data_IF_182173072434
#
_entry.id   IF_182173072434
#
_cell.length_a   1.000
_cell.length_b   1.000
_cell.length_c   1.000
_cell.angle_alpha   90.00
_cell.angle_beta   90.00
_cell.angle_gamma   90.00
#
_symmetry.space_group_name_H-M   'P 1'
#
loop_
_entity.id
_entity.type
_entity.pdbx_description
1 polymer ?
#
# COMPACT_ATOMS: atom_id res chain seq x y z
N UNK A 1 -36.29 -52.59 -38.51
CA UNK A 1 -35.08 -51.82 -39.05
C UNK A 1 -35.83 -50.38 -39.32
N UNK A 2 -34.71 -49.31 -39.25
CA UNK A 2 -32.99 -49.40 -38.81
C UNK A 2 -32.43 -48.07 -38.37
N UNK A 3 -32.06 -47.85 -37.58
CA UNK A 3 -30.74 -47.08 -37.36
C UNK A 3 -31.07 -45.65 -38.00
N UNK A 4 -31.12 -44.32 -37.16
CA UNK A 4 -30.27 -43.28 -37.15
C UNK A 4 -30.92 -42.46 -35.70
N UNK A 5 -30.47 -43.06 -34.85
CA UNK A 5 -30.66 -42.72 -33.57
C UNK A 5 -29.00 -42.61 -33.28
N UNK A 6 -28.15 -41.58 -32.72
CA UNK A 6 -27.16 -41.54 -31.39
C UNK A 6 -26.27 -41.29 -32.74
N UNK A 7 -26.51 -40.06 -33.39
CA UNK A 7 -24.66 -39.05 -33.78
C UNK A 7 -25.26 -37.54 -33.71
N UNK A 8 -25.89 -37.25 -32.77
CA UNK A 8 -25.80 -35.97 -32.24
C UNK A 8 -24.60 -35.99 -31.10
N UNK A 9 -23.51 -36.14 -31.56
CA UNK A 9 -22.13 -35.85 -30.67
C UNK A 9 -22.15 -34.45 -30.36
N UNK A 10 -22.44 -33.84 -28.90
CA UNK A 10 -21.16 -33.48 -28.63
C UNK A 10 -20.14 -32.34 -28.94
N UNK A 11 -20.89 -31.20 -28.67
CA UNK A 11 -20.31 -30.02 -28.71
C UNK A 11 -20.60 -28.83 -28.25
N UNK A 12 -21.23 -28.86 -27.14
CA UNK A 12 -21.95 -27.83 -26.43
C UNK A 12 -21.34 -27.62 -25.07
N UNK A 13 -19.97 -28.15 -24.96
CA UNK A 13 -19.31 -27.98 -23.58
C UNK A 13 -18.11 -27.18 -23.17
N UNK A 14 -17.29 -26.78 -24.42
CA UNK A 14 -15.83 -26.24 -24.03
C UNK A 14 -15.82 -24.84 -24.42
N UNK A 15 -16.92 -24.11 -24.66
CA UNK A 15 -16.47 -22.52 -24.83
C UNK A 15 -17.12 -21.58 -24.28
N UNK A 16 -16.88 -20.96 -22.72
CA UNK A 16 -16.90 -19.86 -21.91
C UNK A 16 -15.90 -19.84 -20.68
N UNK A 17 -14.99 -20.73 -20.58
CA UNK A 17 -14.39 -20.38 -19.43
C UNK A 17 -13.08 -19.74 -20.09
N UNK A 18 -12.88 -19.12 -20.65
CA UNK A 18 -11.78 -17.75 -20.76
C UNK A 18 -12.31 -16.83 -19.56
N UNK A 19 -12.30 -17.34 -18.84
CA UNK A 19 -12.42 -16.52 -16.73
C UNK A 19 -10.68 -16.05 -17.63
N UNK A 20 -10.37 -14.82 -17.95
CA UNK A 20 -9.28 -14.62 -17.59
C UNK A 20 -8.69 -14.34 -15.82
N UNK A 21 -8.64 -15.64 -15.79
CA UNK A 21 -7.95 -15.86 -14.06
C UNK A 21 -6.83 -14.88 -14.16
N UNK A 22 -6.86 -13.23 -14.12
CA UNK A 22 -5.80 -12.72 -13.72
C UNK A 22 -5.67 -12.62 -12.74
N UNK A 23 -4.56 -13.86 -12.41
CA UNK A 23 -3.73 -13.64 -11.10
C UNK A 23 -3.57 -12.53 -10.76
N UNK A 24 -4.64 -12.02 -9.60
CA UNK A 24 -4.74 -10.48 -9.18
C UNK A 24 -2.99 -10.83 -8.34
N UNK A 25 -2.14 -11.07 -8.81
CA UNK A 25 -0.91 -10.26 -8.21
C UNK A 25 -1.07 -8.89 -8.08
N UNK A 26 -1.48 -8.65 -6.66
CA UNK A 26 -1.23 -6.90 -6.44
C UNK A 26 -0.24 -6.74 -6.62
N UNK A 27 0.27 -6.34 -7.92
CA UNK A 27 1.27 -5.28 -8.23
C UNK A 27 1.65 -4.14 -7.35
N UNK A 28 1.88 -4.63 -5.63
CA UNK A 28 2.25 -3.59 -5.19
C UNK A 28 3.12 -2.56 -5.39
N UNK A 29 3.17 -1.90 -6.45
CA UNK A 29 4.25 -0.90 -6.94
C UNK A 29 4.66 0.04 -5.69
N UNK A 30 6.08 -0.26 -5.62
CA UNK A 30 7.15 0.22 -4.32
C UNK A 30 6.95 2.03 -4.53
N UNK A 31 5.73 2.28 -4.54
CA UNK A 31 5.44 3.93 -4.24
C UNK A 31 6.48 4.38 -2.90
N UNK A 32 8.20 5.08 -3.83
CA UNK A 32 8.75 6.14 -3.07
C UNK A 32 7.97 7.01 -3.07
N UNK A 33 8.07 7.55 -1.37
CA UNK A 33 8.22 9.12 -1.49
C UNK A 33 9.02 10.58 -2.53
N UNK A 34 8.33 10.93 -2.53
CA UNK A 34 8.79 12.05 -3.62
C UNK A 34 9.79 12.95 -2.66
N UNK A 35 10.93 13.45 -4.05
CA UNK A 35 11.99 14.30 -3.35
C UNK A 35 11.46 15.55 -2.12
N UNK A 36 10.22 16.16 -2.44
CA UNK A 36 9.93 17.06 -1.57
C UNK A 36 9.50 16.55 -0.21
N UNK A 37 9.22 14.94 -0.12
CA UNK A 37 9.71 14.83 1.24
C UNK A 37 10.95 14.60 2.47
N UNK A 38 12.05 14.69 0.96
CA UNK A 38 13.41 15.06 2.02
C UNK A 38 13.15 15.90 3.03
N UNK A 39 13.17 16.97 2.93
CA UNK A 39 13.64 18.37 3.94
C UNK A 39 12.58 17.89 5.02
N UNK A 40 11.43 17.21 5.37
CA UNK A 40 10.36 16.78 6.27
C UNK A 40 11.15 15.12 6.84
N UNK A 41 11.43 14.43 6.41
CA UNK A 41 12.35 13.24 7.28
C UNK A 41 13.59 13.66 7.78
N UNK A 42 14.57 14.58 6.90
CA UNK A 42 15.81 15.63 7.72
C UNK A 42 14.99 16.28 9.10
N UNK A 43 13.83 16.91 8.78
CA UNK A 43 13.83 17.17 10.22
C UNK A 43 13.14 16.36 11.53
N UNK A 44 12.56 15.38 10.62
CA UNK A 44 12.36 14.11 11.78
C UNK A 44 13.02 13.74 12.22
N UNK A 45 14.52 13.81 11.87
CA UNK A 45 15.50 12.55 12.58
C UNK A 45 16.32 13.67 13.36
N UNK A 46 15.82 14.82 13.50
CA UNK A 46 16.39 15.67 14.25
C UNK A 46 15.16 15.57 15.47
N UNK A 47 14.13 14.96 15.62
CA UNK A 47 13.70 15.40 16.72
C UNK A 47 13.61 14.00 17.86
N UNK A 48 13.81 14.17 19.19
CA UNK A 48 13.93 13.68 20.45
C UNK A 48 12.86 12.55 21.20
N UNK A 49 13.89 11.58 21.50
CA UNK A 49 12.80 10.28 21.99
C UNK A 49 12.89 9.66 20.88
N UNK A 50 11.81 8.89 21.34
CA UNK A 50 11.22 7.74 20.48
C UNK A 50 10.21 8.51 19.75
N UNK A 51 10.05 8.14 18.32
CA UNK A 51 9.78 8.56 16.92
C UNK A 51 9.30 8.00 15.95
N UNK A 52 8.17 8.41 15.48
CA UNK A 52 7.49 7.58 13.80
C UNK A 52 7.22 8.39 13.18
N UNK A 53 7.65 7.83 11.59
CA UNK A 53 6.99 8.75 10.64
C UNK A 53 6.46 7.71 9.47
N UNK A 54 5.36 7.97 9.40
CA UNK A 54 4.37 7.47 8.14
C UNK A 54 4.20 8.48 6.96
N UNK A 55 4.19 7.41 5.85
CA UNK A 55 3.81 7.85 4.28
C UNK A 55 3.15 7.14 3.64
N UNK A 56 1.93 7.77 3.12
CA UNK A 56 0.97 7.49 1.91
C UNK A 56 1.46 7.89 0.57
N UNK A 57 2.00 7.46 -0.69
CA UNK A 57 2.14 7.49 -1.66
C UNK A 57 1.05 6.95 -2.63
N UNK A 58 0.36 7.57 -3.68
CA UNK A 58 -0.52 7.22 -4.30
C UNK A 58 0.36 6.96 -5.92
N UNK A 59 -0.15 5.99 -7.09
CA UNK A 59 0.57 5.83 -8.48
C UNK A 59 0.52 7.27 -8.87
N UNK A 60 -0.44 8.14 -8.57
CA UNK A 60 -0.05 9.51 -9.30
C UNK A 60 0.71 10.58 -9.00
N UNK A 61 1.90 10.05 -7.82
CA UNK A 61 2.37 10.78 -7.13
C UNK A 61 2.01 11.75 -6.26
N UNK A 62 0.69 11.79 -5.24
CA UNK A 62 0.45 12.70 -4.65
C UNK A 62 0.57 11.96 -3.32
N UNK A 63 1.27 12.04 -2.16
CA UNK A 63 1.45 11.91 -1.11
C UNK A 63 1.01 12.46 0.16
N UNK A 64 0.91 11.98 1.41
CA UNK A 64 0.79 12.82 2.98
C UNK A 64 1.76 11.88 3.83
N UNK A 65 1.58 12.62 4.77
CA UNK A 65 2.51 12.28 5.42
C UNK A 65 1.80 12.49 7.13
N UNK A 66 2.19 11.35 8.24
CA UNK A 66 2.43 12.22 9.32
C UNK A 66 3.36 11.70 10.55
N UNK A 67 3.91 11.90 11.66
CA UNK A 67 4.62 12.28 12.97
C UNK A 67 4.50 12.26 13.99
N UNK A 68 5.07 11.56 14.83
CA UNK A 68 4.87 11.46 16.39
C UNK A 68 6.44 11.33 17.04
N UNK A 69 6.31 12.48 18.26
CA UNK A 69 7.78 11.77 18.54
C UNK A 69 7.38 12.11 20.47
N UNK A 70 8.44 11.58 21.11
CA UNK A 70 8.45 12.01 22.96
C UNK A 70 7.01 11.46 22.79
N UNK A 71 6.47 10.57 22.86
CA UNK A 71 5.12 9.79 23.49
C UNK A 71 5.61 8.51 24.37
N UNK A 72 4.84 7.99 25.32
CA UNK A 72 4.99 7.11 26.31
C UNK A 72 5.45 5.50 25.67
N UNK A 73 4.91 5.46 24.48
CA UNK A 73 5.18 4.42 23.83
C UNK A 73 5.38 4.50 22.25
N UNK A 74 6.16 4.31 21.34
CA UNK A 74 6.33 3.84 19.99
C UNK A 74 4.96 3.20 19.39
N UNK A 75 4.05 2.55 20.31
CA UNK A 75 2.44 2.12 19.68
C UNK A 75 1.63 3.62 19.47
N UNK A 76 2.05 4.35 21.06
CA UNK A 76 0.81 6.00 20.91
C UNK A 76 1.67 6.49 19.86
N UNK A 77 2.83 6.56 19.64
CA UNK A 77 3.37 7.75 18.44
C UNK A 77 2.91 7.06 17.25
N UNK A 78 2.88 5.62 17.06
CA UNK A 78 2.37 5.21 15.85
C UNK A 78 0.66 5.53 15.03
N UNK A 79 0.25 5.27 16.37
CA UNK A 79 -1.36 5.57 16.64
C UNK A 79 -1.53 7.49 16.33
N UNK A 80 -1.18 8.44 16.82
CA UNK A 80 -0.55 9.76 16.34
C UNK A 80 -0.30 10.15 15.00
N UNK A 81 0.83 9.47 14.60
CA UNK A 81 1.44 9.41 12.80
C UNK A 81 0.34 9.13 12.35
N UNK A 82 -0.31 7.94 12.59
CA UNK A 82 -1.40 7.43 11.65
C UNK A 82 -2.30 8.68 11.42
N UNK A 83 -2.67 8.93 12.53
CA UNK A 83 -3.95 9.72 12.73
C UNK A 83 -4.15 11.22 11.74
N UNK A 84 -2.64 11.70 11.87
CA UNK A 84 -2.42 12.71 11.06
C UNK A 84 -1.73 12.68 9.61
N UNK A 85 -1.39 11.29 9.30
CA UNK A 85 -1.32 10.72 7.97
C UNK A 85 -2.24 10.82 7.05
N UNK A 86 -3.76 10.13 8.18
CA UNK A 86 -5.18 9.87 7.71
C UNK A 86 -5.67 11.24 7.05
N UNK A 87 -5.35 12.61 8.06
CA UNK A 87 -6.06 13.33 7.82
C UNK A 87 -5.76 14.43 6.67
N UNK A 88 -4.13 14.08 6.28
CA UNK A 88 -3.22 14.78 5.22
C UNK A 88 -3.81 14.13 4.41
N UNK A 89 -4.06 12.70 4.34
CA UNK A 89 -4.43 12.01 2.78
C UNK A 89 -5.77 12.19 2.68
N UNK A 90 -6.92 12.53 3.66
CA UNK A 90 -8.28 13.26 3.09
C UNK A 90 -8.09 14.56 2.31
N UNK A 91 -7.44 15.26 2.70
CA UNK A 91 -7.07 16.52 2.90
C UNK A 91 -5.92 16.64 1.24
N UNK A 92 -5.26 15.89 0.88
CA UNK A 92 -4.40 15.87 -0.21
C UNK A 92 -5.03 14.96 -1.77
N UNK A 93 -6.55 14.65 -0.95
CA UNK A 93 -7.23 13.32 -1.97
C UNK A 93 -6.28 12.29 -2.04
N UNK A 94 -4.93 12.04 -1.44
CA UNK A 94 -4.11 10.22 -1.50
C UNK A 94 -5.24 8.93 -0.50
N UNK A 95 -5.20 8.57 -1.90
CA UNK A 95 -6.28 6.82 -1.56
C UNK A 95 -5.39 5.92 -1.26
N UNK A 96 -4.56 5.63 -1.13
CA UNK A 96 -2.85 4.32 -0.67
C UNK A 96 -3.26 4.80 0.79
N UNK A 97 -3.01 3.27 2.03
CA UNK A 97 -2.94 3.77 2.85
C UNK A 97 -1.25 4.14 3.37
N UNK A 98 -1.26 4.53 4.73
CA UNK A 98 -0.19 5.33 5.15
C UNK A 98 0.76 3.57 5.70
N UNK A 99 1.50 3.75 5.53
CA UNK A 99 2.72 3.01 5.66
C UNK A 99 4.20 3.37 6.62
N UNK A 100 4.36 2.70 7.63
CA UNK A 100 5.38 3.04 7.81
C UNK A 100 7.02 3.35 7.60
N UNK A 101 7.34 4.32 7.52
CA UNK A 101 8.35 5.04 6.77
C UNK A 101 9.72 4.65 7.57
N UNK A 102 9.93 5.28 9.18
CA UNK A 102 10.80 4.75 9.73
C UNK A 102 10.21 4.86 11.07
N UNK A 103 11.18 4.07 11.81
CA UNK A 103 10.89 4.13 13.58
C UNK A 103 12.57 4.79 14.15
N UNK A 104 12.48 5.89 14.99
CA UNK A 104 13.59 6.28 15.10
C UNK A 104 14.52 6.76 14.09
N UNK A 105 15.86 6.42 14.15
CA UNK A 105 16.39 6.72 13.36
C UNK A 105 16.41 5.44 12.13
N UNK A 106 15.46 4.42 11.87
CA UNK A 106 15.71 3.43 11.28
C UNK A 106 14.49 3.69 9.91
N UNK A 107 14.84 3.38 8.78
CA UNK A 107 14.39 3.93 7.80
C UNK A 107 13.80 2.07 7.75
N UNK A 108 12.30 2.03 7.48
CA UNK A 108 11.76 0.50 7.53
C UNK A 108 11.29 0.25 6.04
N UNK A 109 10.60 1.83 4.93
CA UNK A 109 10.11 1.18 3.70
C UNK A 109 10.83 1.08 2.68
N UNK A 110 11.99 0.80 2.62
CA UNK A 110 13.19 0.14 1.55
C UNK A 110 13.83 -1.41 2.41
N UNK A 111 13.06 -1.62 3.63
CA UNK A 111 13.45 -3.01 4.16
C UNK A 111 12.31 -3.96 3.54
N UNK A 112 12.56 -5.18 2.82
CA UNK A 112 12.64 -6.14 2.31
C UNK A 112 12.34 -7.38 3.28
N UNK A 113 10.78 -7.70 4.01
CA UNK A 113 11.11 -9.17 4.38
C UNK A 113 11.29 -9.96 3.57
N UNK A 114 12.44 -10.74 3.76
CA UNK A 114 13.07 -11.83 3.04
C UNK A 114 12.08 -13.00 4.15
#
# INVERSE_FOLDING_TARGET
MKLFIKFALLAVLLSSVFGCATSGEKFEARLTPPDAFNPIFLRYKEMPGEKIIVVAVDPGGRWAFGYAHSKDTLQEAAKDAAIKCDKARKKHKVFTKAKIFAVNDDVIYYKEFE
#
